data_IF_968440819187
#
_entry.id   IF_968440819187
#
_cell.length_a   1.000
_cell.length_b   1.000
_cell.length_c   1.000
_cell.angle_alpha   90.00
_cell.angle_beta   90.00
_cell.angle_gamma   90.00
#
_symmetry.space_group_name_H-M   'P 1'
#
loop_
_entity.id
_entity.type
_entity.pdbx_description
1 polymer ?
#
# COMPACT_ATOMS: atom_id res chain seq x y z
N UNK A 1 -39.46 4.80 24.21
CA UNK A 1 -38.38 4.13 23.74
C UNK A 1 -37.84 3.99 22.29
N UNK A 2 -36.96 5.56 22.06
CA UNK A 2 -36.75 5.52 20.64
C UNK A 2 -35.59 4.46 20.15
N UNK A 3 -35.99 3.70 19.47
CA UNK A 3 -35.00 2.86 18.78
C UNK A 3 -34.13 3.65 18.11
N UNK A 4 -32.89 3.89 18.78
CA UNK A 4 -31.94 4.28 17.59
C UNK A 4 -31.40 3.39 16.12
N UNK A 5 -32.08 3.41 15.53
CA UNK A 5 -32.11 3.30 13.70
C UNK A 5 -30.58 3.41 13.51
N UNK A 6 -29.53 2.04 14.11
CA UNK A 6 -28.09 2.27 13.32
C UNK A 6 -28.37 2.27 11.65
N UNK A 7 -28.11 3.01 11.04
CA UNK A 7 -27.75 3.24 10.13
C UNK A 7 -25.97 1.90 9.26
N UNK A 8 -26.48 1.30 8.93
CA UNK A 8 -25.61 0.47 8.54
C UNK A 8 -24.47 1.17 8.01
N UNK A 9 -23.10 1.28 8.11
CA UNK A 9 -21.94 2.21 7.63
C UNK A 9 -21.78 1.60 6.11
N UNK A 10 -21.23 2.88 5.46
CA UNK A 10 -21.52 2.60 4.11
C UNK A 10 -19.87 2.64 3.53
N UNK A 11 -19.27 1.88 3.16
CA UNK A 11 -17.75 1.58 2.75
C UNK A 11 -17.56 1.37 1.48
N UNK A 12 -17.05 2.18 0.91
CA UNK A 12 -16.32 2.42 -0.44
C UNK A 12 -14.90 1.57 -0.39
N UNK A 13 -15.46 0.49 -1.54
CA UNK A 13 -14.42 -0.67 -1.93
C UNK A 13 -13.87 -0.38 -3.02
N UNK A 14 -12.02 -0.10 -3.44
CA UNK A 14 -11.81 0.55 -4.56
C UNK A 14 -10.74 -0.42 -4.82
N UNK A 15 -10.91 -1.40 -6.19
CA UNK A 15 -9.97 -2.41 -6.19
C UNK A 15 -9.95 -3.04 -7.40
N UNK A 16 -8.94 -2.85 -8.78
CA UNK A 16 -8.92 -2.89 -10.07
C UNK A 16 -9.07 -4.90 -10.07
N UNK A 17 -8.94 -5.51 -9.26
CA UNK A 17 -8.69 -6.85 -9.44
C UNK A 17 -10.41 -7.42 -9.27
N UNK A 18 -11.20 -8.00 -10.14
CA UNK A 18 -12.54 -8.34 -9.83
C UNK A 18 -12.83 -8.86 -8.70
N UNK A 19 -11.77 -9.89 -8.76
CA UNK A 19 -12.01 -11.42 -7.46
C UNK A 19 -11.87 -10.75 -6.30
N UNK A 20 -10.86 -9.75 -5.95
CA UNK A 20 -10.70 -9.38 -4.89
C UNK A 20 -11.62 -8.36 -4.29
N UNK A 21 -12.18 -7.56 -5.42
CA UNK A 21 -13.57 -6.57 -4.92
C UNK A 21 -14.38 -7.44 -4.61
N UNK A 22 -14.97 -8.20 -5.30
CA UNK A 22 -16.28 -9.27 -5.12
C UNK A 22 -15.86 -9.38 -3.12
N UNK A 23 -14.54 -10.25 -3.37
CA UNK A 23 -14.50 -10.88 -1.86
C UNK A 23 -14.13 -10.30 -0.61
N UNK A 24 -14.03 -8.84 -1.08
CA UNK A 24 -14.32 -7.61 -0.28
C UNK A 24 -15.68 -6.92 0.06
N UNK A 25 -16.59 -7.24 -0.88
CA UNK A 25 -17.51 -6.65 -0.84
C UNK A 25 -18.39 -7.73 -0.01
N UNK A 26 -18.30 -9.04 -0.08
CA UNK A 26 -19.27 -9.88 0.43
C UNK A 26 -18.34 -10.16 1.55
N UNK A 27 -17.15 -9.46 2.71
CA UNK A 27 -16.62 -10.06 3.28
C UNK A 27 -16.81 -8.75 4.45
N UNK A 28 -17.31 -7.74 3.95
CA UNK A 28 -18.17 -6.58 4.58
C UNK A 28 -19.81 -6.47 4.70
N UNK A 29 -20.26 -7.17 3.84
CA UNK A 29 -21.57 -7.19 3.78
C UNK A 29 -22.36 -8.45 4.97
N UNK A 30 -21.15 -9.27 5.13
CA UNK A 30 -21.84 -10.11 6.11
C UNK A 30 -21.60 -9.74 7.30
N UNK A 31 -20.52 -8.66 7.34
CA UNK A 31 -20.00 -8.20 8.89
C UNK A 31 -21.49 -6.55 9.12
N UNK A 32 -22.42 -6.86 7.95
CA UNK A 32 -23.56 -5.63 8.16
C UNK A 32 -23.23 -3.77 7.93
N UNK A 33 -21.93 -4.23 6.85
CA UNK A 33 -21.50 -2.61 6.18
C UNK A 33 -22.51 -2.74 4.37
N UNK A 34 -22.63 -1.65 4.21
CA UNK A 34 -23.30 -1.69 2.91
C UNK A 34 -21.61 -1.07 2.11
N UNK A 35 -21.43 -2.00 1.60
CA UNK A 35 -20.19 -1.97 0.93
C UNK A 35 -20.37 -1.39 -0.82
N UNK A 36 -19.73 -0.60 -1.66
CA UNK A 36 -20.25 0.35 -2.66
C UNK A 36 -18.73 -0.19 -3.31
N UNK A 37 -19.05 -0.81 -4.49
CA UNK A 37 -17.80 -1.01 -4.93
C UNK A 37 -17.23 -0.33 -6.33
N UNK A 38 -15.65 -0.45 -6.70
CA UNK A 38 -15.33 1.02 -7.69
C UNK A 38 -14.23 -0.24 -8.18
N UNK A 39 -13.61 -0.19 -9.37
CA UNK A 39 -13.00 -0.78 -10.18
C UNK A 39 -11.80 0.19 -10.69
N UNK A 40 -11.99 1.62 -10.20
CA UNK A 40 -11.13 2.57 -10.82
C UNK A 40 -11.38 3.83 -9.51
N UNK A 41 -10.09 4.69 -10.17
CA UNK A 41 -10.57 6.05 -9.80
C UNK A 41 -11.55 6.66 -10.12
N UNK A 42 -11.96 6.99 -10.93
CA UNK A 42 -13.13 7.42 -11.78
C UNK A 42 -14.30 7.31 -11.22
N UNK A 43 -14.73 5.94 -11.28
CA UNK A 43 -15.73 5.21 -10.31
C UNK A 43 -15.58 5.72 -9.39
N UNK A 44 -14.62 5.34 -8.11
CA UNK A 44 -14.76 5.48 -6.95
C UNK A 44 -14.91 7.03 -6.56
N UNK A 45 -14.78 8.31 -7.83
CA UNK A 45 -14.74 9.23 -7.34
C UNK A 45 -16.27 9.80 -7.58
N UNK A 46 -17.13 9.33 -8.55
CA UNK A 46 -18.45 9.43 -8.44
C UNK A 46 -19.06 8.87 -7.75
N UNK A 47 -19.16 7.69 -7.05
CA UNK A 47 -19.72 6.56 -6.08
C UNK A 47 -19.54 7.92 -4.47
N UNK A 48 -18.01 7.87 -4.48
CA UNK A 48 -17.81 9.07 -2.90
C UNK A 48 -19.05 10.29 -3.28
N UNK A 49 -18.95 10.74 -4.14
CA UNK A 49 -19.41 12.19 -4.27
C UNK A 49 -21.11 12.03 -4.13
N UNK A 50 -21.64 10.92 -4.74
CA UNK A 50 -23.01 10.68 -4.47
C UNK A 50 -23.37 10.30 -2.93
N UNK A 51 -23.02 9.17 -2.70
CA UNK A 51 -23.44 8.57 -1.34
C UNK A 51 -22.46 8.52 0.07
N UNK A 52 -21.78 9.60 -0.40
CA UNK A 52 -20.90 9.96 0.96
C UNK A 52 -20.31 8.68 2.22
N UNK A 53 -19.58 7.83 1.58
CA UNK A 53 -19.44 7.30 2.66
C UNK A 53 -18.46 7.26 3.88
N UNK A 54 -18.71 6.46 5.03
CA UNK A 54 -18.22 6.40 6.17
C UNK A 54 -16.87 6.22 6.64
N UNK A 55 -16.47 4.78 5.45
CA UNK A 55 -14.61 4.41 5.32
C UNK A 55 -14.59 4.13 3.79
N UNK A 56 -13.38 4.28 3.08
CA UNK A 56 -12.48 3.62 2.37
C UNK A 56 -11.86 2.92 2.41
N UNK A 57 -11.58 1.59 1.52
CA UNK A 57 -10.91 0.59 1.29
C UNK A 57 -9.86 1.04 0.00
N UNK A 58 -9.13 1.17 -0.27
CA UNK A 58 -7.94 1.63 -1.13
C UNK A 58 -7.07 0.48 -1.68
N UNK A 59 -6.85 -0.03 -2.98
CA UNK A 59 -5.63 -0.23 -3.70
C UNK A 59 -4.98 0.62 -3.28
N UNK A 60 -3.48 0.24 -3.55
CA UNK A 60 -2.01 1.27 -4.06
C UNK A 60 -2.32 1.45 -5.24
N UNK A 61 -2.42 0.34 -6.01
CA UNK A 61 -2.26 0.08 -7.08
C UNK A 61 -3.25 -0.43 -8.09
N UNK A 62 -3.58 0.93 -8.83
CA UNK A 62 -5.35 0.90 -9.36
C UNK A 62 -5.06 0.80 -10.88
N UNK A 63 -3.56 0.24 -11.21
CA UNK A 63 -3.34 0.38 -13.03
C UNK A 63 -3.04 1.84 -13.49
N UNK A 64 -3.66 2.03 -14.42
CA UNK A 64 -2.63 3.22 -15.07
C UNK A 64 -3.60 4.10 -14.73
N UNK A 65 -2.93 5.50 -13.96
CA UNK A 65 -3.50 7.39 -13.64
C UNK A 65 -3.45 7.08 -12.18
N UNK A 66 -4.38 7.86 -11.47
CA UNK A 66 -3.98 8.11 -10.35
C UNK A 66 -3.79 6.80 -9.40
N UNK A 67 -2.83 6.98 -8.24
CA UNK A 67 -2.99 5.72 -7.40
C UNK A 67 -3.67 5.96 -6.27
N UNK A 68 -4.10 4.73 -5.32
CA UNK A 68 -4.85 4.93 -3.94
C UNK A 68 -4.06 6.04 -3.48
N UNK A 69 -2.93 6.40 -3.02
CA UNK A 69 -2.80 7.63 -2.00
C UNK A 69 -3.45 8.60 -2.55
N UNK A 70 -3.22 9.27 -3.89
CA UNK A 70 -3.66 10.47 -5.14
C UNK A 70 -5.31 10.50 -4.01
N UNK A 71 -5.77 9.05 -4.77
CA UNK A 71 -7.12 9.34 -4.73
C UNK A 71 -8.05 9.49 -3.32
N UNK A 72 -6.83 8.89 -1.88
CA UNK A 72 -6.82 9.10 -0.64
C UNK A 72 -7.04 10.52 -0.16
N UNK A 73 -5.71 11.27 -0.82
CA UNK A 73 -5.59 12.63 -0.43
C UNK A 73 -6.87 13.28 -0.98
N UNK A 74 -7.15 13.30 -2.31
CA UNK A 74 -8.65 13.99 -2.84
C UNK A 74 -9.86 13.93 -2.32
N UNK A 75 -9.89 12.59 -1.65
CA UNK A 75 -11.36 11.76 -0.30
C UNK A 75 -10.86 12.83 0.66
N UNK A 76 -9.83 12.67 1.24
CA UNK A 76 -9.73 13.67 2.60
C UNK A 76 -9.90 14.81 2.92
N UNK A 77 -9.50 15.56 1.86
CA UNK A 77 -9.35 16.90 1.63
C UNK A 77 -11.26 17.00 1.53
N UNK A 78 -11.86 16.75 1.15
CA UNK A 78 -12.98 16.59 0.81
C UNK A 78 -14.55 16.26 1.79
N UNK A 79 -13.83 15.25 2.50
CA UNK A 79 -14.25 14.49 3.56
C UNK A 79 -13.02 14.14 4.77
N UNK A 80 -12.40 14.85 6.03
CA UNK A 80 -11.99 15.00 6.48
C UNK A 80 -12.02 14.07 7.39
N UNK A 81 -13.38 13.72 7.69
CA UNK A 81 -14.05 12.32 8.72
C UNK A 81 -13.95 11.05 8.08
N UNK A 82 -13.36 10.91 6.86
CA UNK A 82 -13.25 9.67 6.28
C UNK A 82 -12.22 9.12 6.71
N UNK A 83 -12.98 7.53 6.55
CA UNK A 83 -11.96 6.72 7.19
C UNK A 83 -10.86 5.44 6.55
N UNK A 84 -9.98 5.63 6.62
CA UNK A 84 -9.04 5.07 5.44
C UNK A 84 -8.50 3.99 5.80
N UNK A 85 -8.70 2.91 4.91
CA UNK A 85 -8.01 1.40 4.73
C UNK A 85 -7.00 1.78 3.53
N UNK A 86 -5.90 1.55 3.35
CA UNK A 86 -5.05 0.92 2.72
C UNK A 86 -5.02 -0.49 2.47
N UNK A 87 -5.35 -1.29 1.10
CA UNK A 87 -5.08 -2.47 1.09
C UNK A 87 -3.92 -2.85 -0.28
N UNK A 88 -3.19 -3.57 -0.26
CA UNK A 88 -1.75 -3.59 -1.33
C UNK A 88 -1.21 -4.73 -0.92
N UNK A 89 -0.57 -4.93 -2.49
CA UNK A 89 0.38 -6.27 -2.18
C UNK A 89 1.66 -5.70 -2.35
N UNK A 90 1.72 -4.60 -2.15
CA UNK A 90 3.17 -3.48 -1.48
C UNK A 90 3.27 -3.70 -0.07
N UNK A 91 4.38 -3.76 0.13
CA UNK A 91 5.15 -3.78 1.58
C UNK A 91 5.25 -2.61 2.25
N UNK A 92 5.45 -1.21 1.31
CA UNK A 92 5.81 0.09 1.75
C UNK A 92 5.20 1.09 0.71
N UNK A 93 4.95 1.95 1.43
CA UNK A 93 3.78 3.11 0.83
C UNK A 93 5.20 4.20 -0.15
N UNK A 94 6.24 3.84 0.32
CA UNK A 94 7.22 4.84 -0.08
C UNK A 94 7.77 3.89 -1.90
N UNK A 95 7.02 2.55 -2.19
CA UNK A 95 7.38 2.15 -3.63
C UNK A 95 6.56 3.26 -4.65
N UNK A 96 5.17 3.97 -4.01
CA UNK A 96 4.41 4.46 -5.02
C UNK A 96 4.46 5.66 -5.14
N UNK A 97 4.71 6.44 -4.39
CA UNK A 97 4.05 7.98 -3.73
C UNK A 97 5.31 8.80 -4.18
N UNK A 98 5.46 9.37 -5.40
CA UNK A 98 6.74 10.59 -5.23
C UNK A 98 6.35 11.64 -4.52
N UNK A 99 4.55 12.23 -4.04
CA UNK A 99 4.62 13.14 -3.33
C UNK A 99 3.99 13.11 -1.81
N UNK A 100 3.75 12.06 -1.60
CA UNK A 100 3.74 11.95 0.00
C UNK A 100 4.23 10.76 0.51
N UNK A 101 5.20 10.95 1.73
CA UNK A 101 5.94 10.28 2.43
C UNK A 101 5.18 9.77 3.72
N UNK A 102 4.11 10.46 4.30
CA UNK A 102 2.51 9.98 4.99
C UNK A 102 1.72 9.88 5.09
N UNK A 103 1.48 8.54 5.13
CA UNK A 103 -0.20 8.29 5.14
C UNK A 103 -0.61 9.49 6.39
N UNK A 104 -2.44 9.52 5.68
CA UNK A 104 -3.13 10.69 6.84
C UNK A 104 -2.90 9.49 8.42
N UNK A 105 -3.19 10.60 8.95
CA UNK A 105 -3.19 10.35 10.50
C UNK A 105 -4.33 9.58 10.60
N UNK A 106 -4.71 8.56 11.53
CA UNK A 106 -5.39 7.92 11.68
C UNK A 106 -5.92 6.80 10.50
N UNK A 107 -5.32 7.04 9.25
CA UNK A 107 -5.71 5.53 8.18
C UNK A 107 -4.98 4.15 9.01
N UNK A 108 -5.32 3.03 8.10
CA UNK A 108 -4.79 1.81 8.61
C UNK A 108 -4.11 1.31 6.98
N UNK A 109 -3.47 0.49 7.27
CA UNK A 109 -2.80 -0.07 5.74
C UNK A 109 -2.45 -1.46 6.52
N UNK A 110 -2.93 -2.43 5.69
CA UNK A 110 -3.39 -3.70 5.56
C UNK A 110 -2.77 -4.26 4.37
N UNK A 111 -1.97 -5.53 4.32
CA UNK A 111 -1.28 -6.33 3.41
C UNK A 111 -2.61 -7.50 2.25
N UNK A 112 -2.49 -7.75 1.46
CA UNK A 112 -3.55 -8.33 0.37
C UNK A 112 -3.08 -9.80 1.20
N UNK A 113 -2.03 -10.11 0.70
CA UNK A 113 -1.29 -11.45 1.45
C UNK A 113 -1.75 -12.03 2.94
N UNK A 114 -2.38 -11.21 3.72
CA UNK A 114 -2.86 -10.90 4.83
C UNK A 114 -4.18 -11.58 4.81
N UNK A 115 -4.83 -11.10 4.18
CA UNK A 115 -6.14 -11.01 3.93
C UNK A 115 -6.86 -12.64 4.03
N UNK A 116 -6.02 -13.59 4.40
CA UNK A 116 -7.00 -15.18 4.80
C UNK A 116 -7.79 -15.38 5.89
N UNK A 117 -7.65 -14.22 6.93
CA UNK A 117 -8.62 -13.89 8.23
C UNK A 117 -9.19 -12.55 7.61
N UNK A 118 -10.64 -12.87 7.58
CA UNK A 118 -11.73 -11.37 7.80
C UNK A 118 -11.14 -10.49 8.67
N UNK A 119 -11.31 -11.21 9.97
CA UNK A 119 -11.56 -10.57 11.06
C UNK A 119 -10.03 -9.26 10.94
N UNK A 120 -8.87 -10.09 10.39
CA UNK A 120 -7.62 -8.91 10.72
C UNK A 120 -8.49 -7.26 9.63
N UNK A 121 -9.43 -7.67 8.40
CA UNK A 121 -9.80 -6.17 7.68
C UNK A 121 -10.89 -5.77 8.47
N UNK A 122 -11.56 -6.28 9.38
CA UNK A 122 -12.56 -5.77 10.07
C UNK A 122 -12.30 -5.04 11.21
N UNK A 123 -11.23 -5.65 12.10
CA UNK A 123 -10.67 -5.13 13.19
C UNK A 123 -9.92 -3.72 12.61
N UNK A 124 -9.26 -3.78 11.50
CA UNK A 124 -8.79 -2.75 10.90
C UNK A 124 -9.66 -1.51 10.45
N UNK A 125 -10.42 -2.01 9.94
CA UNK A 125 -11.43 -0.95 9.51
C UNK A 125 -12.43 -0.33 10.63
N UNK A 126 -12.51 -1.25 11.58
CA UNK A 126 -13.52 -0.52 12.88
C UNK A 126 -12.16 0.62 13.57
N UNK A 127 -10.95 -0.18 13.62
CA UNK A 127 -10.20 1.57 13.84
C UNK A 127 -9.95 2.13 13.39
N UNK A 128 -10.14 2.42 11.97
CA UNK A 128 -9.94 3.16 11.09
C UNK A 128 -11.61 4.20 11.42
N UNK A 129 -12.18 3.42 11.36
CA UNK A 129 -13.85 4.26 11.86
C UNK A 129 -14.24 5.08 13.43
N UNK A 130 -12.97 4.24 14.42
CA UNK A 130 -13.35 4.71 15.44
C UNK A 130 -11.89 5.89 15.75
N UNK A 131 -10.97 6.38 14.98
CA UNK A 131 -9.58 6.62 15.42
C UNK A 131 -9.12 6.01 15.88
N UNK A 132 -8.91 4.98 16.45
CA UNK A 132 -7.98 4.18 17.09
C UNK A 132 -7.32 3.49 16.85
N UNK A 133 -6.55 3.94 15.22
CA UNK A 133 -5.71 2.80 14.47
C UNK A 133 -4.32 2.93 15.47
N UNK A 134 -3.67 1.62 15.33
CA UNK A 134 -2.82 1.12 16.05
C UNK A 134 -1.57 0.69 15.37
N UNK A 135 -0.41 0.51 15.80
CA UNK A 135 0.89 -0.49 14.92
C UNK A 135 0.47 -1.73 14.64
N UNK A 136 -0.79 -2.22 15.33
CA UNK A 136 -1.29 -3.57 14.66
C UNK A 136 -2.37 -3.62 13.22
N UNK A 137 -2.53 -2.43 13.00
CA UNK A 137 -3.21 -1.92 11.93
C UNK A 137 -2.32 -1.18 10.69
N UNK A 138 -1.37 -1.16 11.06
CA UNK A 138 0.11 -0.56 10.24
C UNK A 138 1.06 -1.28 9.95
N UNK A 139 0.76 -2.03 9.00
CA UNK A 139 1.96 -3.16 8.21
C UNK A 139 3.07 -2.34 7.84
N UNK A 140 2.94 -0.91 7.28
CA UNK A 140 3.84 -0.45 6.73
C UNK A 140 4.52 0.15 7.58
N UNK A 141 4.22 0.05 9.04
CA UNK A 141 5.35 0.06 10.29
C UNK A 141 6.08 -0.78 11.32
N UNK A 142 6.30 -1.74 10.52
CA UNK A 142 6.92 -2.78 11.37
C UNK A 142 8.26 -2.75 11.51
N UNK A 143 8.63 -2.83 12.78
CA UNK A 143 10.22 -2.15 12.83
C UNK A 143 10.97 -3.51 12.70
N UNK A 144 10.73 -4.77 11.98
CA UNK A 144 11.36 -5.56 11.78
C UNK A 144 11.50 -5.95 10.07
N UNK A 145 11.11 -4.88 9.37
CA UNK A 145 11.56 -4.82 8.23
C UNK A 145 13.07 -4.60 7.39
N UNK A 146 13.93 -5.13 6.65
CA UNK A 146 14.81 -4.66 6.40
C UNK A 146 15.03 -4.06 5.22
N UNK A 147 13.56 -3.69 5.03
CA UNK A 147 13.68 -2.60 3.84
C UNK A 147 13.38 -0.75 4.57
N UNK A 148 13.28 -1.23 6.27
CA UNK A 148 13.13 0.37 6.77
C UNK A 148 14.65 1.26 6.85
N UNK A 149 15.55 0.02 7.04
CA UNK A 149 17.00 0.60 6.83
C UNK A 149 17.19 1.24 5.95
N UNK A 150 16.79 1.37 4.49
CA UNK A 150 16.82 1.84 3.73
C UNK A 150 15.72 3.35 2.86
N UNK A 151 16.68 4.17 2.40
CA UNK A 151 15.83 5.44 1.98
C UNK A 151 14.96 5.34 1.21
N UNK A 152 13.58 6.48 0.81
CA UNK A 152 12.99 6.43 -0.31
C UNK A 152 13.43 6.80 -1.57
N UNK A 153 14.85 7.08 -1.79
CA UNK A 153 16.00 7.04 -2.48
C UNK A 153 16.53 5.91 -3.31
N UNK A 154 16.68 5.26 -2.33
CA UNK A 154 17.41 3.83 -2.33
C UNK A 154 16.93 2.71 -2.82
N UNK A 155 15.45 2.80 -2.00
CA UNK A 155 14.35 1.96 -2.63
C UNK A 155 13.77 2.24 -3.99
N UNK A 156 13.96 3.23 -4.16
CA UNK A 156 13.54 3.48 -5.98
C UNK A 156 14.66 2.99 -7.09
N UNK A 157 15.90 3.06 -6.56
CA UNK A 157 17.03 3.02 -7.35
C UNK A 157 16.92 1.49 -6.97
N UNK A 158 16.78 1.11 -6.35
CA UNK A 158 16.52 -0.66 -5.80
C UNK A 158 15.74 -1.47 -6.99
N UNK A 159 14.72 -0.43 -6.65
CA UNK A 159 13.49 -1.50 -7.65
C UNK A 159 13.88 -1.42 -8.59
N UNK A 160 14.27 -0.50 -9.51
CA UNK A 160 14.44 -0.03 -11.32
C UNK A 160 16.06 -0.49 -11.29
N UNK A 161 16.69 -1.30 -10.31
CA UNK A 161 17.89 -2.17 -10.63
C UNK A 161 17.43 -4.11 -10.58
N UNK A 162 16.36 -3.80 -9.41
CA UNK A 162 15.58 -5.17 -10.03
C UNK A 162 14.68 -5.35 -11.08
N UNK A 163 14.39 -4.77 -11.69
CA UNK A 163 13.55 -4.23 -13.22
C UNK A 163 14.97 -4.77 -13.85
N UNK A 164 16.09 -4.63 -14.07
CA UNK A 164 17.08 -4.84 -14.65
C UNK A 164 17.47 -3.12 -15.57
N UNK A 165 17.17 -2.41 -15.14
CA UNK A 165 17.50 -0.69 -15.83
C UNK A 165 18.99 -0.83 -15.52
N UNK A 166 19.63 -0.55 -16.65
CA UNK A 166 21.06 0.09 -16.29
C UNK A 166 21.98 1.31 -15.78
N UNK A 167 22.50 1.69 -14.98
CA UNK A 167 23.36 2.43 -14.23
C UNK A 167 22.79 4.19 -14.77
N UNK A 168 22.83 3.89 -16.05
CA UNK A 168 22.84 4.66 -17.16
C UNK A 168 21.46 5.62 -17.30
N UNK A 169 20.55 4.10 -17.64
CA UNK A 169 19.38 4.07 -18.14
C UNK A 169 18.29 5.35 -16.33
N UNK A 170 19.21 4.89 -15.14
CA UNK A 170 18.33 4.96 -14.02
C UNK A 170 19.35 6.69 -13.92
N UNK A 171 20.31 6.76 -14.14
CA UNK A 171 21.13 8.28 -13.93
C UNK A 171 20.19 9.37 -14.81
N UNK A 172 19.94 8.64 -16.41
CA UNK A 172 19.31 9.96 -16.96
C UNK A 172 17.57 10.20 -16.84
N UNK A 173 16.68 8.76 -16.19
CA UNK A 173 15.42 9.05 -15.64
C UNK A 173 15.16 9.82 -14.73
N UNK A 174 16.68 9.82 -13.66
CA UNK A 174 16.52 10.71 -12.85
C UNK A 174 17.17 12.14 -12.66
N UNK A 175 17.92 12.51 -13.97
CA UNK A 175 18.38 13.97 -13.70
C UNK A 175 19.87 13.91 -13.03
N UNK A 176 20.44 12.86 -12.68
CA UNK A 176 21.52 12.62 -12.33
C UNK A 176 22.84 12.29 -12.75
N UNK A 177 23.60 12.01 -12.04
CA UNK A 177 25.25 11.41 -12.84
C UNK A 177 25.51 10.05 -12.33
N UNK A 178 25.63 8.97 -13.32
CA UNK A 178 26.00 7.49 -13.35
C UNK A 178 27.05 7.42 -12.13
N UNK A 179 27.82 8.03 -11.23
CA UNK A 179 28.79 7.88 -10.30
C UNK A 179 27.32 7.84 -9.32
N UNK A 180 26.46 8.78 -8.74
CA UNK A 180 25.90 8.68 -8.16
C UNK A 180 24.83 8.20 -7.73
N UNK A 181 24.25 7.41 -9.02
CA UNK A 181 23.82 5.87 -9.22
C UNK A 181 24.46 4.56 -8.23
N UNK A 182 25.35 4.51 -8.89
CA UNK A 182 26.43 3.67 -8.33
C UNK A 182 26.98 3.80 -6.87
N UNK A 183 27.05 5.01 -6.45
CA UNK A 183 27.01 5.06 -5.01
C UNK A 183 25.76 4.69 -4.48
N UNK A 184 24.72 5.34 -4.63
CA UNK A 184 23.54 4.35 -4.16
C UNK A 184 23.20 3.31 -4.14
N UNK A 185 23.74 2.47 -5.47
CA UNK A 185 23.02 1.01 -5.52
C UNK A 185 24.54 0.49 -4.41
N UNK A 186 25.47 0.92 -4.43
CA UNK A 186 26.85 0.11 -3.70
C UNK A 186 26.33 0.37 -1.97
N UNK A 187 25.99 1.49 -2.00
CA UNK A 187 25.61 1.15 0.00
C UNK A 187 23.88 0.81 -0.05
N UNK A 188 23.35 0.59 -0.93
CA UNK A 188 22.14 -0.07 -0.46
C UNK A 188 22.50 -1.72 -0.63
N UNK A 189 23.26 -2.08 -1.38
CA UNK A 189 23.82 -3.49 -1.39
C UNK A 189 24.32 -3.91 0.17
N UNK A 190 25.23 -2.99 0.16
CA UNK A 190 25.72 -2.71 1.77
C UNK A 190 24.47 -3.15 2.98
N UNK A 191 23.70 -2.53 2.80
CA UNK A 191 22.60 -2.27 4.07
C UNK A 191 21.76 -3.47 3.85
N UNK A 192 21.01 -4.08 2.10
CA UNK A 192 20.72 -5.47 2.15
C UNK A 192 21.54 -6.84 2.90
N UNK A 193 22.41 -6.34 2.87
CA UNK A 193 23.30 -8.04 3.29
C UNK A 193 24.16 -8.77 1.44
N UNK A 194 23.69 -7.73 0.17
CA UNK A 194 23.62 -8.63 -0.44
C UNK A 194 25.15 -8.21 -1.33
N UNK A 195 25.95 -9.43 -1.86
CA UNK A 195 27.23 -9.25 -2.39
C UNK A 195 27.08 -8.22 -3.13
N UNK A 196 27.57 -7.09 -3.59
CA UNK A 196 28.30 -6.40 -4.79
C UNK A 196 28.93 -7.28 -6.09
N UNK A 197 29.34 -8.41 -5.50
CA UNK A 197 29.94 -8.93 -6.54
C UNK A 197 29.42 -10.54 -7.19
N UNK A 198 28.19 -10.59 -6.93
CA UNK A 198 27.46 -11.40 -7.24
C UNK A 198 27.01 -12.08 -8.47
N UNK A 199 26.36 -13.15 -9.25
CA UNK A 199 26.13 -12.76 -10.72
C UNK A 199 24.95 -11.45 -10.35
N UNK A 200 24.95 -11.20 -11.77
CA UNK A 200 23.95 -9.91 -12.06
C UNK A 200 22.25 -10.63 -11.69
N UNK A 201 21.69 -11.85 -12.71
CA UNK A 201 20.70 -12.08 -12.16
C UNK A 201 20.42 -12.82 -10.95
N UNK A 202 21.24 -13.30 -10.14
CA UNK A 202 21.41 -13.93 -8.63
C UNK A 202 20.93 -12.20 -7.87
N UNK A 203 22.04 -11.58 -7.82
CA UNK A 203 21.59 -9.75 -7.61
C UNK A 203 20.60 -9.41 -7.70
N UNK A 204 19.64 -9.43 -8.80
CA UNK A 204 18.27 -9.02 -9.38
C UNK A 204 17.14 -9.91 -8.56
N UNK A 205 17.46 -10.97 -8.33
CA UNK A 205 16.61 -11.85 -7.88
C UNK A 205 16.20 -11.72 -5.99
N UNK A 206 18.03 -11.59 -5.77
CA UNK A 206 18.78 -10.94 -3.92
C UNK A 206 17.69 -9.70 -3.27
N UNK A 207 17.78 -8.40 -4.44
CA UNK A 207 17.29 -7.30 -4.06
C UNK A 207 15.40 -7.11 -4.78
N UNK A 208 14.78 -8.14 -5.30
CA UNK A 208 13.68 -8.22 -5.76
C UNK A 208 12.66 -8.97 -4.32
N UNK A 209 13.66 -10.03 -4.40
CA UNK A 209 13.45 -11.07 -2.64
C UNK A 209 13.18 -9.74 -1.58
N UNK A 210 14.44 -8.84 -1.27
CA UNK A 210 14.77 -8.19 -0.17
C UNK A 210 13.46 -7.10 -0.45
N UNK A 211 13.35 -6.33 -1.61
CA UNK A 211 12.00 -5.63 -1.82
C UNK A 211 10.78 -6.26 -1.97
N UNK A 212 10.88 -7.51 -1.74
CA UNK A 212 9.27 -8.25 -2.02
C UNK A 212 9.16 -9.43 -0.75
N UNK A 213 10.39 -9.34 -0.14
CA UNK A 213 10.80 -10.80 1.06
C UNK A 213 10.03 -10.13 2.67
N UNK A 214 10.48 -8.37 2.05
CA UNK A 214 9.16 -7.82 3.32
C UNK A 214 7.88 -7.99 3.49
N UNK A 215 7.61 -9.04 2.33
CA UNK A 215 5.90 -9.74 2.31
C UNK A 215 5.97 -11.16 2.43
N UNK A 216 7.14 -11.91 2.93
CA UNK A 216 7.25 -13.91 2.87
C UNK A 216 7.91 -14.38 4.25
N UNK A 217 6.92 -13.98 5.25
CA UNK A 217 7.63 -14.76 6.22
C UNK A 217 7.12 -16.35 5.94
N UNK A 218 8.01 -17.31 5.77
CA UNK A 218 8.03 -18.62 5.39
C UNK A 218 7.22 -19.13 6.88
N UNK A 219 6.27 -19.72 6.58
CA UNK A 219 5.84 -20.77 7.15
C UNK A 219 6.37 -21.63 6.99
N UNK A 220 7.22 -22.37 7.84
CA UNK A 220 8.08 -23.63 8.38
C UNK A 220 7.41 -24.27 9.36
N UNK A 221 6.52 -25.30 9.35
CA UNK A 221 6.88 -26.30 9.95
C UNK A 221 5.63 -26.19 11.61
#
# INVERSE_FOLDING_TARGET
MNEIQTHARVVLVVEDDPTTRVLLADMLESAGFVALTAASAAQAQRLFAAHDPDAAILDVDLGHGINGFDLADAFHRRSPALALLFLTHLPDPRFVSRASTSLPAGAAYLRKDQLFDKRILLEALEAALSGEVTSQHRHDRRADRPSDSLSRTQIEVMSLVAQGKSSSDIAAARGTNVRTVQYVISRSLERMGIDPNADVTERREAIASFLGDAGSSRVEA
#
